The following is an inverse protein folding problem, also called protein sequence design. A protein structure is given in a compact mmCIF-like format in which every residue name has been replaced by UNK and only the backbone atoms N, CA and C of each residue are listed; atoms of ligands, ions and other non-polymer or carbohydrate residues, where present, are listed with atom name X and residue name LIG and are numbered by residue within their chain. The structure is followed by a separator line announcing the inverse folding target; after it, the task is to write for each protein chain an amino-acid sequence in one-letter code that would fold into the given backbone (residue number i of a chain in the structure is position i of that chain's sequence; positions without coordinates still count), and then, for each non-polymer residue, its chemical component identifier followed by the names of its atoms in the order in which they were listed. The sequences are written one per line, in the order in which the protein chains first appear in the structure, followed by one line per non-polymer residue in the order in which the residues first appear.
data_IF_002626634477
#
_entry.id   IF_002626634477
#
_cell.length_a   1.000
_cell.length_b   1.000
_cell.length_c   1.000
_cell.angle_alpha   90.00
_cell.angle_beta   90.00
_cell.angle_gamma   90.00
#
_symmetry.space_group_name_H-M   'P 1'
#
loop_
_entity.id
_entity.type
_entity.pdbx_description
1 polymer ?
#
# COMPACT_ATOMS: atom_id res chain seq x y z
N UNK A 1 30.39 -7.81 1.28
CA UNK A 1 28.95 -7.54 1.55
C UNK A 1 28.91 -7.53 0.13
N UNK A 2 27.64 -8.35 -0.02
CA UNK A 2 26.96 -7.97 -1.53
C UNK A 2 26.09 -6.57 -1.30
N UNK A 3 26.94 -5.81 -2.11
CA UNK A 3 25.71 -4.59 -1.80
C UNK A 3 24.25 -4.58 -2.48
N UNK A 4 23.17 -4.53 -1.35
CA UNK A 4 22.18 -5.13 -2.17
C UNK A 4 21.85 -3.64 -3.35
N UNK A 5 21.78 -3.72 -4.55
CA UNK A 5 21.09 -2.83 -5.54
C UNK A 5 20.17 -2.71 -4.84
N UNK A 6 19.64 -1.41 -4.45
CA UNK A 6 19.04 -0.13 -4.04
C UNK A 6 18.07 -0.24 -5.25
N UNK A 7 16.94 -1.31 -4.87
CA UNK A 7 16.10 -1.04 -6.00
C UNK A 7 14.95 0.32 -5.51
N UNK A 8 15.05 0.66 -6.55
CA UNK A 8 14.51 2.09 -6.44
C UNK A 8 12.66 1.96 -5.83
N UNK A 9 12.38 2.40 -4.87
CA UNK A 9 11.51 1.94 -3.72
C UNK A 9 10.14 2.15 -4.44
N UNK A 10 10.19 3.33 -5.55
CA UNK A 10 9.13 3.46 -6.53
C UNK A 10 8.47 2.40 -7.69
N UNK A 11 9.92 2.01 -8.22
CA UNK A 11 9.59 1.11 -9.00
C UNK A 11 9.27 -0.05 -8.29
N UNK A 12 9.67 -0.63 -7.18
CA UNK A 12 9.69 -1.85 -6.22
C UNK A 12 7.62 -1.65 -6.03
N UNK A 13 7.44 -0.65 -5.40
CA UNK A 13 5.94 -0.43 -4.80
C UNK A 13 4.92 -0.68 -5.87
N UNK A 14 5.56 0.11 -7.27
CA UNK A 14 4.29 0.32 -8.05
C UNK A 14 4.82 -1.24 -8.93
N UNK A 15 5.54 -2.13 -9.02
CA UNK A 15 5.74 -3.35 -9.01
C UNK A 15 4.53 -4.00 -8.47
N UNK A 16 4.70 -4.11 -7.01
CA UNK A 16 4.15 -4.86 -6.26
C UNK A 16 2.55 -4.21 -5.86
N UNK A 17 2.44 -3.33 -6.40
CA UNK A 17 1.12 -2.75 -6.26
C UNK A 17 -0.04 -3.65 -7.84
N UNK A 18 0.97 -3.25 -8.89
CA UNK A 18 0.46 -3.88 -10.17
C UNK A 18 0.02 -5.49 -9.84
N UNK A 19 1.19 -6.19 -9.52
CA UNK A 19 0.65 -7.32 -8.90
C UNK A 19 -0.43 -7.46 -7.78
N UNK A 20 -1.08 -6.93 -7.42
CA UNK A 20 -2.11 -6.50 -6.31
C UNK A 20 -3.77 -6.41 -7.08
N UNK A 21 -3.37 -5.62 -8.04
CA UNK A 21 -3.94 -5.52 -8.97
C UNK A 21 -4.79 -6.25 -10.18
N UNK A 22 -3.40 -6.95 -10.31
CA UNK A 22 -3.92 -8.17 -11.41
C UNK A 22 -4.81 -9.09 -10.25
N UNK A 23 -4.17 -9.24 -9.37
CA UNK A 23 -4.39 -10.54 -8.23
C UNK A 23 -6.30 -10.41 -8.11
N UNK A 24 -6.46 -9.38 -7.99
CA UNK A 24 -7.80 -8.75 -7.94
C UNK A 24 -8.86 -8.08 -9.54
N UNK A 25 -7.96 -8.36 -10.37
CA UNK A 25 -9.05 -8.09 -11.83
C UNK A 25 -8.97 -6.64 -11.95
N UNK A 26 -8.75 -5.94 -10.96
CA UNK A 26 -8.51 -4.41 -10.96
C UNK A 26 -7.95 -3.79 -12.29
N UNK A 27 -8.70 -2.44 -12.95
CA UNK A 27 -8.46 -2.68 -13.95
C UNK A 27 -7.14 -1.03 -14.18
N UNK A 28 -7.35 -0.48 -12.98
CA UNK A 28 -6.73 0.67 -12.69
C UNK A 28 -6.09 0.41 -11.04
N UNK A 29 -4.66 0.98 -10.94
CA UNK A 29 -4.15 0.93 -9.76
C UNK A 29 -4.45 2.18 -9.12
N UNK A 30 -4.67 1.94 -7.45
CA UNK A 30 -5.75 2.08 -6.85
C UNK A 30 -4.21 2.62 -5.55
N UNK A 31 -4.57 3.49 -4.58
CA UNK A 31 -4.29 3.80 -3.40
C UNK A 31 -4.56 2.11 -1.50
N UNK A 32 -4.78 1.86 -2.21
CA UNK A 32 -4.98 0.29 -1.63
C UNK A 32 -3.90 -0.40 -2.29
N UNK A 33 -4.21 -0.89 -3.40
CA UNK A 33 -2.62 -1.50 -4.09
C UNK A 33 -1.56 -1.31 -3.62
N UNK A 34 -1.93 0.12 -3.49
CA UNK A 34 -0.37 0.83 -3.05
C UNK A 34 0.02 0.42 -1.23
N UNK A 35 -0.77 0.41 -0.45
CA UNK A 35 -0.97 -0.12 0.76
C UNK A 35 -0.82 -1.31 0.70
N UNK A 36 -1.19 -2.29 -0.35
CA UNK A 36 -0.92 -3.71 -0.08
C UNK A 36 0.44 -4.06 -0.63
N UNK A 37 0.89 -3.18 -1.86
CA UNK A 37 2.51 -3.84 -2.09
C UNK A 37 3.68 -2.94 -0.84
N UNK A 38 3.31 -2.41 -0.13
CA UNK A 38 4.42 -1.96 0.96
C UNK A 38 4.05 -3.08 1.74
N UNK A 39 3.20 -4.27 2.01
CA UNK A 39 3.14 -5.20 3.08
C UNK A 39 3.50 -6.53 2.46
N UNK A 40 3.93 -6.36 1.30
CA UNK A 40 4.58 -7.69 0.45
C UNK A 40 6.05 -8.15 1.21
N UNK A 41 6.72 -6.84 1.60
CA UNK A 41 8.35 -7.09 2.38
C UNK A 41 7.88 -6.63 3.84
N UNK A 42 7.28 -8.22 4.40
CA UNK A 42 6.83 -7.65 6.04
C UNK A 42 8.12 -7.46 6.65
N UNK A 43 9.50 -7.26 6.67
CA UNK A 43 10.71 -7.47 7.14
C UNK A 43 10.96 -5.63 6.50
N UNK A 44 10.25 -5.24 5.57
CA UNK A 44 10.41 -3.65 5.36
C UNK A 44 9.93 -2.97 6.78
N UNK A 45 10.93 -1.57 7.16
CA UNK A 45 10.16 -0.96 7.84
C UNK A 45 9.13 -0.12 7.61
N UNK A 46 8.68 0.08 7.07
CA UNK A 46 7.04 0.32 6.52
C UNK A 46 5.91 -0.79 7.02
N UNK A 47 6.36 -1.92 6.61
CA UNK A 47 5.48 -2.84 7.14
C UNK A 47 5.70 -3.10 8.69
N UNK A 48 6.60 -3.27 9.42
CA UNK A 48 7.15 -3.02 10.94
C UNK A 48 6.13 -2.29 11.44
N UNK A 49 6.19 -1.06 10.95
CA UNK A 49 5.64 0.23 11.64
C UNK A 49 3.98 0.08 11.47
N UNK A 50 3.43 -0.25 10.29
CA UNK A 50 2.34 -1.26 10.34
C UNK A 50 1.67 -1.35 11.05
N UNK A 51 2.64 -2.42 11.16
CA UNK A 51 2.06 -3.76 12.08
C UNK A 51 0.85 -4.86 12.11
N UNK A 52 0.49 -4.51 10.43
CA UNK A 52 -0.52 -5.75 9.79
C UNK A 52 0.57 -6.49 8.74
N UNK A 53 -0.27 -7.70 8.64
CA UNK A 53 0.13 -8.77 7.26
C UNK A 53 -0.68 -8.70 6.38
N UNK A 54 0.32 -8.41 5.45
CA UNK A 54 -0.27 -8.59 3.54
C UNK A 54 -1.81 -9.56 3.71
N UNK A 55 -1.85 -10.63 4.28
CA UNK A 55 -2.91 -11.64 4.80
C UNK A 55 -4.28 -10.93 5.11
N UNK A 56 -3.94 -10.82 6.37
CA UNK A 56 -5.05 -9.89 7.06
C UNK A 56 -5.21 -8.41 6.30
N UNK A 57 -4.49 -7.66 5.52
CA UNK A 57 -5.05 -6.36 4.74
C UNK A 57 -5.72 -6.86 3.53
N UNK A 58 -5.07 -7.92 3.03
CA UNK A 58 -6.44 -8.70 1.77
C UNK A 58 -7.03 -9.13 2.37
N UNK A 59 -7.71 -10.00 3.21
CA UNK A 59 -8.94 -9.79 4.11
C UNK A 59 -9.98 -8.98 4.18
N UNK A 60 -9.57 -7.78 4.77
CA UNK A 60 -10.38 -6.83 5.27
C UNK A 60 -10.54 -5.92 3.80
N UNK A 61 -10.00 -6.32 2.73
CA UNK A 61 -9.95 -5.35 1.37
C UNK A 61 -11.46 -6.18 1.03
N UNK A 62 -10.98 -7.56 0.83
CA UNK A 62 -12.23 -8.58 0.20
C UNK A 62 -13.67 -8.03 1.32
N UNK A 63 -13.44 -7.79 2.33
CA UNK A 63 -14.50 -7.58 3.14
C UNK A 63 -15.36 -6.69 2.87
N UNK A 64 -14.52 -5.10 2.71
CA UNK A 64 -15.37 -3.69 2.29
C UNK A 64 -15.54 -3.88 0.90
N UNK A 65 -15.17 -4.77 0.04
CA UNK A 65 -15.78 -4.99 -1.26
C UNK A 65 -17.16 -5.58 -1.22
N UNK A 66 -17.15 -7.15 -0.37
CA UNK A 66 -18.63 -7.50 0.03
C UNK A 66 -19.60 -6.42 0.58
N UNK A 67 -19.10 -5.73 1.25
CA UNK A 67 -19.52 -4.56 1.78
C UNK A 67 -20.34 -3.49 1.23
N UNK A 68 -19.45 -2.91 0.47
CA UNK A 68 -19.76 -1.97 -0.35
C UNK A 68 -21.13 -2.75 -1.51
N UNK A 69 -20.46 -4.00 -1.98
CA UNK A 69 -21.42 -4.28 -2.95
C UNK A 69 -23.19 -5.04 -2.53
N UNK A 70 -23.05 -5.21 -0.69
CA UNK A 70 -23.99 -5.84 -0.22
C UNK A 70 -25.12 -4.51 -0.11
N UNK A 71 -24.00 -3.13 0.23
CA UNK A 71 -24.68 -2.06 0.60
C UNK A 71 -26.21 -1.51 -1.07
N UNK A 72 -25.74 -2.05 -2.45
CA UNK A 72 -26.34 -1.84 -3.27
C UNK A 72 -27.15 -2.92 -3.72
N UNK A 73 -27.47 -4.20 -2.70
CA UNK A 73 -28.52 -5.17 -3.04
C UNK A 73 -27.60 -6.39 -3.98
N UNK A 74 -26.38 -6.42 -4.22
CA UNK A 74 -25.87 -7.71 -4.62
C UNK A 74 -25.00 -8.34 -3.67
N UNK A 75 -25.56 -9.54 -3.35
CA UNK A 75 -25.10 -10.53 -2.78
C UNK A 75 -24.09 -11.70 -3.60
N UNK A 76 -22.62 -10.95 -3.27
CA UNK A 76 -21.63 -12.45 -3.91
C UNK A 76 -21.88 -13.72 -3.02
N UNK A 77 -22.45 -14.94 -3.56
CA UNK A 77 -22.16 -15.72 -2.77
C UNK A 77 -20.97 -16.27 -3.55
N UNK A 78 -19.71 -15.83 -2.73
CA UNK A 78 -18.42 -16.72 -4.06
C UNK A 78 -18.04 -15.68 -5.30
N UNK A 79 -17.99 -14.74 -5.49
CA UNK A 79 -16.91 -14.16 -6.82
C UNK A 79 -16.03 -15.16 -6.41
N UNK A 80 -15.07 -15.87 -7.23
CA UNK A 80 -13.85 -16.67 -6.98
C UNK A 80 -12.92 -15.09 -7.23
N UNK A 81 -11.51 -15.49 -6.87
CA UNK A 81 -10.80 -14.48 -7.18
C UNK A 81 -11.10 -14.03 -8.79
N UNK A 82 -11.39 -12.25 -9.18
CA UNK A 82 -11.70 -11.90 -10.69
C UNK A 82 -10.75 -12.48 -11.54
N UNK A 83 -10.83 -12.80 -12.43
CA UNK A 83 -10.01 -13.49 -13.34
C UNK A 83 -8.70 -12.55 -13.51
N UNK A 84 -7.67 -12.96 -13.57
CA UNK A 84 -6.21 -12.27 -13.87
C UNK A 84 -6.34 -11.51 -15.31
N UNK A 85 -6.41 -9.90 -14.48
CA UNK A 85 -6.12 -8.82 -16.09
C UNK A 85 -4.85 -8.44 -16.23
N UNK A 86 -4.88 -8.57 -17.58
CA UNK A 86 -3.53 -8.53 -18.23
C UNK A 86 -3.46 -7.20 -18.43
N UNK A 87 -2.26 -6.03 -18.18
CA UNK A 87 -2.70 -4.95 -18.92
C UNK A 87 -1.22 -5.01 -19.71
N UNK A 88 -1.10 -6.39 -20.84
CA UNK A 88 -0.35 -6.20 -21.91
C UNK A 88 1.23 -5.65 -21.25
N UNK A 89 2.06 -4.45 -21.87
CA UNK A 89 3.43 -4.28 -21.57
C UNK A 89 3.37 -2.99 -20.69
N UNK A 90 2.52 -2.39 -20.59
CA UNK A 90 2.47 -1.21 -19.79
C UNK A 90 2.06 -1.39 -18.66
N UNK A 91 2.26 -0.18 -17.50
CA UNK A 91 2.03 -0.15 -16.10
C UNK A 91 0.29 0.33 -16.74
N UNK A 92 -0.42 -0.47 -15.05
CA UNK A 92 -2.10 0.04 -15.64
C UNK A 92 -1.97 1.26 -14.91
N UNK A 93 -3.03 2.24 -15.82
CA UNK A 93 -3.23 3.30 -15.31
C UNK A 93 -3.72 3.62 -13.51
N UNK A 94 -2.78 4.75 -13.40
CA UNK A 94 -3.04 5.06 -11.50
C UNK A 94 -4.37 5.88 -11.90
N UNK A 95 -4.92 5.55 -10.85
CA UNK A 95 -6.21 6.53 -10.24
C UNK A 95 -5.27 8.19 -9.70
N UNK A 96 -6.55 9.16 -9.96
CA UNK A 96 -6.00 10.33 -9.21
C UNK A 96 -5.24 10.35 -7.99
N UNK A 97 -6.19 9.18 -6.77
CA UNK A 97 -5.68 9.18 -5.55
C UNK A 97 -4.24 8.33 -5.68
N UNK A 98 -3.65 7.35 -6.11
CA UNK A 98 -2.52 7.03 -6.76
C UNK A 98 -1.42 7.58 -7.04
N UNK A 99 -1.83 8.78 -8.11
CA UNK A 99 -0.85 9.88 -8.41
C UNK A 99 -0.22 10.59 -7.36
N UNK A 100 -1.62 11.17 -6.79
CA UNK A 100 -0.77 12.24 -5.48
C UNK A 100 -0.27 11.48 -4.75
N UNK A 101 0.05 10.02 -4.01
CA UNK A 101 0.73 9.60 -3.31
C UNK A 101 1.89 9.64 -3.68
N UNK A 102 2.17 8.89 -5.11
CA UNK A 102 3.45 9.47 -5.49
C UNK A 102 4.32 10.99 -5.71
N UNK A 103 3.40 11.90 -5.70
CA UNK A 103 3.86 12.90 -5.61
C UNK A 103 4.30 13.75 -4.14
N UNK A 104 3.32 13.31 -3.53
CA UNK A 104 3.67 13.39 -1.33
C UNK A 104 4.85 12.94 -1.29
N UNK A 105 4.76 11.02 -1.84
CA UNK A 105 5.97 10.52 -1.11
C UNK A 105 7.23 10.99 -1.93
N UNK A 106 7.16 11.84 -2.61
CA UNK A 106 8.38 12.44 -3.61
C UNK A 106 9.23 13.87 -2.33
N UNK A 107 7.80 14.37 -1.94
CA UNK A 107 7.99 15.67 -1.25
C UNK A 107 8.66 14.69 0.30
N UNK A 108 8.12 13.88 0.59
CA UNK A 108 8.35 13.34 2.01
C UNK A 108 9.57 13.05 2.15
N UNK A 109 10.15 12.21 0.85
CA UNK A 109 11.77 11.95 0.81
C UNK A 109 12.87 12.81 0.50
N UNK A 110 12.44 14.45 -0.18
CA UNK A 110 12.86 15.65 -0.45
C UNK A 110 13.97 15.81 0.58
N UNK A 111 13.41 16.40 2.22
CA UNK A 111 14.51 16.38 2.86
C UNK A 111 15.67 15.03 3.72
N UNK A 112 15.51 13.76 3.39
CA UNK A 112 16.09 13.04 3.73
C UNK A 112 17.72 13.27 3.50
N UNK A 113 18.48 12.64 4.80
CA UNK A 113 19.65 13.10 3.98
C UNK A 113 19.83 12.09 2.70
N UNK A 114 19.89 11.25 2.22
CA UNK A 114 20.26 10.40 1.13
C UNK A 114 19.56 11.31 0.12
N UNK A 115 18.48 12.08 -0.04
CA UNK A 115 17.94 12.22 -1.14
C UNK A 115 17.09 11.08 -2.17
N UNK A 116 16.98 9.64 -1.49
CA UNK A 116 16.59 8.75 -1.92
C UNK A 116 15.13 8.81 -1.31
N UNK A 117 13.94 7.96 -2.21
CA UNK A 117 12.55 8.02 -1.96
C UNK A 117 12.76 6.92 -1.78
N UNK A 118 12.07 6.26 -0.15
CA UNK A 118 11.83 5.21 0.57
C UNK A 118 10.63 4.69 0.86
N UNK A 119 10.57 3.42 0.98
CA UNK A 119 8.67 2.73 1.16
C UNK A 119 8.76 3.37 2.24
N UNK A 120 9.12 4.06 3.27
CA UNK A 120 8.10 4.74 4.39
C UNK A 120 7.75 6.02 3.97
N UNK A 121 8.75 6.94 3.15
CA UNK A 121 8.00 7.80 2.58
C UNK A 121 6.36 7.94 1.81
N UNK A 122 6.09 6.57 1.10
CA UNK A 122 4.90 6.08 0.61
C UNK A 122 3.91 5.65 1.40
N UNK A 123 4.71 5.03 2.58
CA UNK A 123 3.41 4.88 3.64
C UNK A 123 3.09 6.19 4.48
N UNK A 124 3.94 7.11 4.98
CA UNK A 124 3.63 8.49 5.61
C UNK A 124 2.16 9.12 4.27
N UNK A 125 2.78 9.06 3.07
CA UNK A 125 2.03 9.50 1.83
C UNK A 125 0.54 8.91 2.44
N UNK A 126 0.52 7.71 2.37
CA UNK A 126 -0.79 6.65 2.28
C UNK A 126 -1.65 7.18 3.88
N UNK A 127 -0.87 7.15 4.87
CA UNK A 127 -1.04 7.60 6.36
C UNK A 127 -1.97 8.89 6.24
N UNK A 128 -2.13 9.89 5.56
CA UNK A 128 -2.26 11.55 5.09
C UNK A 128 -3.56 11.17 4.65
N UNK A 129 -4.07 10.49 4.10
CA UNK A 129 -5.52 10.09 3.14
C UNK A 129 -6.56 10.09 4.16
N UNK A 130 -7.73 10.66 4.29
CA UNK A 130 -9.14 10.23 4.47
C UNK A 130 -9.70 9.67 3.95
N UNK A 131 -10.84 9.55 4.61
CA UNK A 131 -12.11 8.93 3.80
C UNK A 131 -12.81 9.80 2.57
N UNK A 132 -13.52 9.57 1.48
CA UNK A 132 -13.69 8.14 1.10
C UNK A 132 -12.60 7.17 0.33
N UNK A 133 -11.21 7.83 0.24
CA UNK A 133 -10.50 7.25 0.06
C UNK A 133 -9.64 5.20 0.52
N UNK A 134 -10.11 4.49 -0.43
CA UNK A 134 -9.62 3.27 -0.46
C UNK A 134 -8.82 2.88 0.44
N UNK A 135 -7.36 3.20 0.83
CA UNK A 135 -6.00 3.11 1.45
C UNK A 135 -6.83 3.90 2.79
N UNK A 136 -7.17 4.94 2.84
CA UNK A 136 -7.77 5.77 3.93
C UNK A 136 -8.76 4.35 4.81
N UNK A 137 -10.11 4.18 3.94
CA UNK A 137 -10.80 2.98 4.65
C UNK A 137 -9.96 1.86 4.92
N UNK A 138 -9.70 1.23 4.18
CA UNK A 138 -8.60 0.24 4.87
C UNK A 138 -7.94 -0.22 6.24
N UNK A 139 -6.99 1.04 5.77
CA UNK A 139 -6.29 1.46 6.98
C UNK A 139 -7.46 1.50 8.59
N UNK A 140 -8.23 2.24 8.07
CA UNK A 140 -9.45 2.10 9.57
C UNK A 140 -10.02 1.09 9.78
N UNK A 141 -10.38 0.17 8.70
CA UNK A 141 -11.01 -1.42 9.08
C UNK A 141 -10.21 -2.12 9.32
N UNK A 142 -8.42 -2.12 9.55
CA UNK A 142 -7.61 -2.47 10.03
C UNK A 142 -7.21 -2.37 11.51
N UNK A 143 -7.92 -0.92 11.70
CA UNK A 143 -7.67 -0.73 13.32
C UNK A 143 -6.08 0.14 13.20
N UNK A 144 -5.74 0.25 12.32
CA UNK A 144 -4.48 1.38 12.70
C UNK A 144 -4.47 2.65 13.01
N UNK A 145 -3.99 2.61 14.39
CA UNK A 145 -4.13 4.21 14.88
C UNK A 145 -2.47 4.85 14.08
N UNK A 146 -2.69 5.88 12.91
CA UNK A 146 -1.92 6.55 12.35
C UNK A 146 -0.92 7.20 12.88
N UNK A 147 -1.29 7.88 13.78
CA UNK A 147 -0.41 8.32 15.02
C UNK A 147 0.84 7.39 15.87
N UNK A 148 0.26 6.25 16.03
CA UNK A 148 1.29 5.25 17.04
C UNK A 148 2.30 5.17 15.50
N UNK A 149 1.71 4.76 14.15
CA UNK A 149 2.68 4.41 12.88
C UNK A 149 3.28 5.52 12.70
N UNK A 150 3.24 7.03 12.59
CA UNK A 150 4.44 7.59 12.69
C UNK A 150 4.99 8.22 13.76
N UNK A 151 4.59 8.08 14.68
CA UNK A 151 6.00 7.43 15.51
C UNK A 151 6.78 6.69 15.53
N UNK A 152 6.36 5.40 15.27
CA UNK A 152 7.06 3.99 14.84
C UNK A 152 7.98 4.73 13.52
N UNK A 153 7.59 5.36 12.94
CA UNK A 153 8.73 5.74 11.63
C UNK A 153 9.74 6.59 12.00
N UNK A 154 9.13 7.80 12.77
CA UNK A 154 10.16 8.97 13.50
C UNK A 154 10.92 8.49 14.43
N UNK A 155 10.79 7.38 15.01
CA UNK A 155 12.30 6.36 15.66
C UNK A 155 13.19 5.82 14.80
N UNK A 156 14.24 5.40 15.62
CA UNK A 156 15.55 5.39 14.50
C UNK A 156 15.30 3.98 14.29
N UNK A 157 15.98 3.61 13.01
CA UNK A 157 16.08 2.76 12.09
C UNK A 157 16.73 1.30 12.33
N UNK A 158 15.91 0.77 13.27
CA UNK A 158 16.45 -0.40 13.73
C UNK A 158 16.94 -0.43 14.88
N UNK A 159 15.79 -1.17 15.71
CA UNK A 159 16.12 -1.62 17.38
C UNK A 159 17.53 -2.46 17.28
N UNK A 160 18.48 -2.01 16.92
CA UNK A 160 19.50 -2.37 18.63
C UNK A 160 19.44 -1.69 19.32
N UNK A 161 18.15 -2.87 20.48
CA UNK A 161 18.36 -2.67 21.39
C UNK A 161 19.62 -3.76 22.48
N UNK A 162 20.91 -2.41 22.58
CA UNK A 162 21.76 -2.95 23.63
C UNK A 162 21.15 -3.93 24.48
#
# INVERSE_FOLDING_TARGET
MPKRLSVDARKLVLTLATEEARRRGDRRLGTDHLLLGLLHDGDSRAAKALGVSLADARAALDALDRAALAAVGIEIQALGEGAPVSFGRGLPPLTSGARAVFRRAIDEGRPSRSGRIETTHFLLALLSLQRPDPAAELLDTLGVDRAVVRQRLAGPAGGEAA
#
